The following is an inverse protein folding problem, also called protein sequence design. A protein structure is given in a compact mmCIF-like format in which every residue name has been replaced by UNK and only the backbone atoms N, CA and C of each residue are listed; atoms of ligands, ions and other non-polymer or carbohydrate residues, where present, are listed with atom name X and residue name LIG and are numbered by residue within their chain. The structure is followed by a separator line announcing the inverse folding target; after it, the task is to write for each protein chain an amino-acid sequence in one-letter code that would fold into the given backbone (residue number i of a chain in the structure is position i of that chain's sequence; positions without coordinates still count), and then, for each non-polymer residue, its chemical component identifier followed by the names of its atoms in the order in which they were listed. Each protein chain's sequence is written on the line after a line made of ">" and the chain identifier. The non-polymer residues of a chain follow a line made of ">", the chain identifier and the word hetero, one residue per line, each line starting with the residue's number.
data_IF_618001317429
#
_entry.id   IF_618001317429
#
_cell.length_a   1.000
_cell.length_b   1.000
_cell.length_c   1.000
_cell.angle_alpha   90.00
_cell.angle_beta   90.00
_cell.angle_gamma   90.00
#
_symmetry.space_group_name_H-M   'P 1'
#
loop_
_entity.id
_entity.type
_entity.pdbx_description
1 polymer ?
#
# COMPACT_ATOMS: atom_id res chain seq x y z
N UNK A 1 17.49 -10.74 7.12
CA UNK A 1 16.97 -11.80 7.50
C UNK A 1 15.42 -11.17 7.55
N UNK A 2 14.26 -12.37 7.88
CA UNK A 2 12.88 -11.70 8.02
C UNK A 2 12.61 -12.68 9.50
N UNK A 3 11.49 -11.96 10.02
CA UNK A 3 10.89 -12.86 11.51
C UNK A 3 9.61 -11.97 11.29
N UNK A 4 8.46 -13.06 11.41
CA UNK A 4 7.18 -12.25 11.91
C UNK A 4 6.43 -13.33 12.54
N UNK A 5 5.80 -12.99 13.88
CA UNK A 5 4.90 -12.84 14.66
C UNK A 5 3.37 -12.65 14.59
N UNK A 6 2.32 -13.65 14.33
CA UNK A 6 0.86 -13.19 14.53
C UNK A 6 0.35 -13.83 14.95
N UNK A 7 -0.76 -13.37 15.74
CA UNK A 7 -1.96 -13.91 16.88
C UNK A 7 -3.03 -13.65 16.39
N UNK A 8 -3.93 -14.65 16.50
CA UNK A 8 -5.54 -14.10 15.96
C UNK A 8 -6.63 -14.49 16.87
N UNK A 9 -6.59 -13.93 17.97
CA UNK A 9 -7.92 -13.99 19.04
C UNK A 9 -9.00 -13.57 18.03
N UNK A 10 -10.02 -14.36 17.91
CA UNK A 10 -11.74 -14.23 17.38
C UNK A 10 -11.10 -12.85 15.78
N UNK A 11 -11.82 -11.85 16.18
CA UNK A 11 -11.89 -11.04 14.96
C UNK A 11 -10.62 -10.15 14.73
N UNK A 12 -9.73 -9.97 15.92
CA UNK A 12 -8.21 -9.35 15.88
C UNK A 12 -7.61 -10.00 15.60
N UNK A 13 -6.19 -9.25 14.68
CA UNK A 13 -4.84 -9.84 14.20
C UNK A 13 -3.95 -9.01 14.54
N UNK A 14 -3.06 -9.46 15.02
CA UNK A 14 -1.48 -8.56 16.06
C UNK A 14 -0.30 -9.46 15.06
N UNK A 15 0.16 -8.31 14.67
CA UNK A 15 1.44 -9.26 14.05
C UNK A 15 2.52 -8.19 14.39
N UNK A 16 3.80 -8.91 15.11
CA UNK A 16 4.41 -8.29 15.29
C UNK A 16 5.85 -8.39 14.34
N UNK A 17 6.74 -7.83 13.39
CA UNK A 17 7.82 -8.13 12.37
C UNK A 17 9.17 -7.36 12.70
N UNK A 18 9.99 -7.96 12.05
CA UNK A 18 11.39 -7.76 12.00
C UNK A 18 12.07 -7.92 10.15
N UNK A 19 12.48 -6.80 9.87
CA UNK A 19 13.23 -7.09 8.66
C UNK A 19 14.32 -6.65 8.51
N UNK A 20 15.80 -7.27 7.53
CA UNK A 20 17.27 -7.23 7.90
C UNK A 20 17.61 -7.25 6.53
N UNK A 21 17.73 -5.80 5.30
CA UNK A 21 18.15 -6.19 4.04
C UNK A 21 19.61 -6.88 3.61
N UNK A 22 20.06 -6.72 5.24
CA UNK A 22 21.83 -6.22 4.60
C UNK A 22 22.56 -7.58 4.08
N UNK A 23 21.59 -8.40 3.33
CA UNK A 23 22.52 -9.62 3.18
C UNK A 23 22.86 -10.05 1.75
N UNK A 24 23.42 -8.46 1.38
CA UNK A 24 23.51 -8.91 -0.56
C UNK A 24 25.08 -7.62 -0.57
N UNK A 25 25.84 -7.84 -0.30
CA UNK A 25 27.38 -6.61 -0.57
C UNK A 25 27.08 -6.13 -1.45
N UNK A 26 26.48 -6.16 -2.43
CA UNK A 26 26.62 -5.41 -3.59
C UNK A 26 25.20 -4.76 -3.91
N UNK A 27 24.11 -4.97 -3.06
CA UNK A 27 23.13 -3.79 -2.54
C UNK A 27 22.80 -3.46 -1.09
N UNK A 28 23.43 -3.40 -0.49
CA UNK A 28 23.62 -3.07 0.99
C UNK A 28 22.76 -1.55 1.37
N UNK A 29 21.52 -2.39 1.49
CA UNK A 29 20.68 -0.72 1.79
C UNK A 29 20.51 -0.28 2.90
N UNK A 30 21.80 -0.86 4.01
CA UNK A 30 21.90 -0.50 5.00
C UNK A 30 20.42 -0.62 6.48
N UNK A 31 19.53 -0.81 5.55
CA UNK A 31 18.41 -0.81 5.86
C UNK A 31 16.89 -2.26 6.78
N UNK A 32 16.77 -1.83 7.91
CA UNK A 32 15.84 -2.44 8.83
C UNK A 32 15.33 -1.97 9.20
N UNK A 33 14.27 -2.53 9.13
CA UNK A 33 12.94 -1.96 10.15
C UNK A 33 12.66 -2.98 11.30
N UNK A 34 11.72 -2.38 12.15
CA UNK A 34 11.02 -3.53 13.07
C UNK A 34 9.07 -2.95 13.13
N UNK A 35 8.07 -3.66 13.42
CA UNK A 35 7.23 -2.79 14.08
C UNK A 35 6.40 -3.75 13.77
N UNK A 36 4.59 -3.31 14.02
CA UNK A 36 3.69 -4.17 14.19
C UNK A 36 2.41 -3.77 13.66
N UNK A 37 1.67 -4.95 13.03
CA UNK A 37 0.46 -4.62 12.34
C UNK A 37 -1.12 -4.81 13.34
N UNK A 38 -1.98 -4.02 13.48
CA UNK A 38 -3.54 -4.25 14.26
C UNK A 38 -4.22 -4.72 13.04
N UNK A 39 -4.89 -5.78 12.96
CA UNK A 39 -6.44 -6.09 12.20
C UNK A 39 -7.67 -5.94 12.90
N UNK A 40 -8.80 -5.37 12.35
CA UNK A 40 -9.62 -5.97 13.32
C UNK A 40 -11.04 -5.92 12.35
N UNK A 41 -11.58 -7.13 12.04
CA UNK A 41 -12.62 -7.59 11.35
C UNK A 41 -13.88 -7.37 11.71
N UNK A 42 -15.12 -6.37 10.85
CA UNK A 42 -16.16 -6.81 11.51
C UNK A 42 -17.30 -6.71 10.66
N UNK A 43 -18.53 -7.19 10.86
CA UNK A 43 -19.35 -7.15 10.21
C UNK A 43 -18.96 -8.76 9.37
N UNK A 44 -19.00 -9.74 10.20
CA UNK A 44 -18.39 -11.27 9.55
C UNK A 44 -17.48 -11.18 8.36
N UNK A 45 -16.69 -10.13 8.94
CA UNK A 45 -15.75 -9.67 7.61
C UNK A 45 -15.46 -8.94 6.36
N UNK A 46 -16.87 -8.11 6.64
CA UNK A 46 -17.63 -7.25 5.11
C UNK A 46 -16.64 -5.80 5.65
N UNK A 47 -16.02 -6.18 6.12
CA UNK A 47 -14.78 -4.27 6.88
C UNK A 47 -13.73 -5.22 7.89
N UNK A 48 -12.98 -4.65 7.10
CA UNK A 48 -11.50 -5.03 8.30
C UNK A 48 -10.90 -3.23 8.38
N UNK A 49 -10.36 -3.01 9.31
CA UNK A 49 -9.91 -1.62 10.08
C UNK A 49 -8.42 -2.31 9.93
N UNK A 50 -7.47 -1.90 9.54
CA UNK A 50 -5.65 -1.81 9.96
C UNK A 50 -4.99 -0.46 10.05
N UNK A 51 -4.06 -1.03 11.02
CA UNK A 51 -3.56 -0.20 11.54
C UNK A 51 -1.65 -0.58 11.44
N UNK A 52 -0.79 0.16 11.29
CA UNK A 52 0.38 -0.13 10.75
C UNK A 52 1.42 0.97 11.36
N UNK A 53 2.35 0.11 12.19
CA UNK A 53 3.17 1.15 12.99
C UNK A 53 5.07 0.86 12.12
N UNK A 54 5.89 1.05 11.52
CA UNK A 54 7.00 0.55 11.66
C UNK A 54 7.88 1.95 12.23
N UNK A 55 9.58 1.65 12.56
CA UNK A 55 10.42 1.64 12.58
C UNK A 55 11.88 1.83 11.63
N UNK A 56 12.24 2.50 11.12
CA UNK A 56 13.52 2.46 10.30
C UNK A 56 14.65 2.82 10.55
N UNK A 57 15.54 1.65 10.90
CA UNK A 57 16.80 2.07 10.79
C UNK A 57 17.60 2.28 9.65
N UNK A 58 18.36 3.10 9.00
CA UNK A 58 19.65 2.96 8.19
C UNK A 58 20.69 3.60 8.61
N UNK A 59 21.50 3.28 7.64
CA UNK A 59 23.02 3.94 7.47
C UNK A 59 23.03 5.27 7.20
N UNK A 60 23.40 6.25 8.56
CA UNK A 60 23.13 7.82 7.54
C UNK A 60 23.74 8.14 6.84
N UNK A 61 24.77 7.92 6.71
CA UNK A 61 25.95 8.59 5.79
C UNK A 61 25.25 7.55 4.06
N UNK A 62 24.60 7.21 3.88
CA UNK A 62 23.48 6.40 2.68
C UNK A 62 22.04 6.63 2.52
N UNK A 63 21.62 6.79 3.48
CA UNK A 63 19.99 6.91 3.42
C UNK A 63 19.49 7.93 4.97
N UNK A 64 20.20 8.89 5.26
CA UNK A 64 19.56 9.63 6.31
C UNK A 64 18.88 10.10 6.36
N UNK A 65 17.50 10.10 5.71
CA UNK A 65 16.49 10.07 5.74
C UNK A 65 15.12 8.85 6.23
N UNK A 66 16.08 7.83 6.18
CA UNK A 66 15.37 6.77 6.56
C UNK A 66 16.05 6.17 8.43
N UNK A 67 17.36 6.81 8.58
CA UNK A 67 17.80 6.47 9.61
C UNK A 67 16.42 7.23 10.60
N UNK A 68 16.14 6.36 11.55
CA UNK A 68 15.31 7.24 12.36
C UNK A 68 13.65 7.73 11.79
N UNK A 69 13.67 6.78 10.58
CA UNK A 69 12.28 7.29 10.38
C UNK A 69 10.76 6.32 10.54
N UNK A 70 10.01 6.91 11.31
CA UNK A 70 8.47 6.11 11.44
C UNK A 70 7.55 6.30 10.84
N UNK A 71 6.73 5.59 10.22
CA UNK A 71 5.64 5.51 9.53
C UNK A 71 4.56 5.03 10.25
N UNK A 72 3.42 5.40 10.20
CA UNK A 72 2.01 5.04 11.00
C UNK A 72 1.57 5.11 9.11
N UNK A 73 0.78 3.69 9.25
CA UNK A 73 -0.69 3.57 8.18
C UNK A 73 -1.72 3.08 8.39
N UNK A 74 -2.61 3.50 8.05
CA UNK A 74 -4.09 3.82 8.57
C UNK A 74 -4.78 2.60 7.42
N UNK A 75 -5.34 2.00 6.90
CA UNK A 75 -6.28 0.96 6.42
C UNK A 75 -7.57 0.91 6.74
N UNK A 76 -9.02 0.56 5.62
CA UNK A 76 -10.20 0.90 5.79
C UNK A 76 -10.01 -0.50 4.15
N UNK A 77 -11.00 -1.30 4.40
CA UNK A 77 -11.41 -2.08 3.55
C UNK A 77 -13.02 -2.21 4.18
N UNK A 78 -13.98 -2.60 3.31
CA UNK A 78 -15.40 -2.15 3.64
C UNK A 78 -16.26 -3.33 1.96
N UNK A 79 -17.25 -3.61 2.08
CA UNK A 79 -18.67 -3.98 1.52
C UNK A 79 -19.71 -3.96 2.65
N UNK A 80 -20.30 -2.56 2.73
CA UNK A 80 -20.84 -2.41 3.59
C UNK A 80 -22.75 -2.81 3.38
N UNK A 81 -22.80 -2.91 2.10
CA UNK A 81 -24.15 -2.78 1.69
C UNK A 81 -24.95 -4.23 1.25
N UNK A 82 -25.46 -4.75 2.27
CA UNK A 82 -26.18 -6.06 1.74
C UNK A 82 -26.87 -6.52 0.71
N UNK A 83 -27.50 -5.01 0.24
CA UNK A 83 -28.42 -4.90 -1.03
C UNK A 83 -27.65 -4.25 -1.90
N UNK A 84 -26.26 -3.93 -2.08
CA UNK A 84 -25.16 -4.04 -3.14
C UNK A 84 -24.09 -4.86 -2.99
N UNK A 85 -24.17 -6.10 -2.84
CA UNK A 85 -23.31 -7.30 -2.70
C UNK A 85 -21.86 -7.48 -3.50
N UNK A 86 -22.10 -6.36 -4.97
CA UNK A 86 -20.55 -6.37 -5.38
C UNK A 86 -20.28 -4.78 -5.05
N UNK A 87 -20.58 -4.09 -4.12
CA UNK A 87 -20.23 -2.42 -4.00
C UNK A 87 -18.79 -3.01 -2.52
N UNK A 88 -17.28 -2.71 -3.05
CA UNK A 88 -16.68 -2.24 -1.92
C UNK A 88 -16.24 -1.03 -2.18
N UNK A 89 -15.27 -0.41 -1.06
CA UNK A 89 -14.67 0.68 -0.97
C UNK A 89 -13.23 0.16 -0.09
N UNK A 90 -11.79 0.66 -0.54
CA UNK A 90 -10.74 0.45 -0.08
C UNK A 90 -10.30 1.51 0.46
N UNK A 91 -9.49 1.89 1.51
CA UNK A 91 -8.90 3.30 1.10
C UNK A 91 -7.37 3.06 2.63
N UNK A 92 -6.36 3.94 2.02
CA UNK A 92 -5.09 3.36 2.59
C UNK A 92 -4.14 5.11 3.27
N UNK A 93 -4.00 5.28 4.23
CA UNK A 93 -2.81 6.59 4.35
C UNK A 93 -1.85 6.24 5.07
N UNK A 94 -1.01 6.48 4.95
CA UNK A 94 0.37 6.39 4.99
C UNK A 94 0.66 8.17 5.74
N UNK A 95 1.72 8.18 6.80
CA UNK A 95 2.37 8.66 6.97
C UNK A 95 3.82 8.72 7.27
N UNK A 96 4.85 9.58 7.02
CA UNK A 96 5.92 9.23 7.51
C UNK A 96 6.94 10.46 8.08
N UNK A 97 7.27 10.18 9.14
CA UNK A 97 8.09 11.54 10.07
C UNK A 97 9.88 10.78 10.42
N UNK A 98 10.32 12.04 10.36
CA UNK A 98 11.95 11.45 10.82
C UNK A 98 12.41 12.84 11.53
N UNK A 99 11.59 13.26 12.40
CA UNK A 99 12.07 14.70 13.29
C UNK A 99 11.85 15.83 12.30
N UNK A 100 12.87 16.78 12.28
CA UNK A 100 13.15 17.76 11.30
C UNK A 100 13.56 17.67 9.92
N UNK A 101 13.60 16.66 9.50
CA UNK A 101 14.73 15.82 8.87
C UNK A 101 13.59 16.03 7.45
N UNK A 102 12.62 14.77 7.56
CA UNK A 102 11.78 14.46 6.63
C UNK A 102 9.84 14.26 7.38
N UNK A 103 9.10 14.72 6.67
CA UNK A 103 7.74 14.51 6.96
C UNK A 103 6.70 14.62 5.58
N UNK A 104 6.55 13.11 5.68
CA UNK A 104 5.19 13.39 4.10
C UNK A 104 4.59 12.24 4.16
N UNK A 105 3.09 12.11 3.37
CA UNK A 105 2.21 11.43 3.61
C UNK A 105 1.69 10.92 2.01
N UNK A 106 0.77 9.63 1.76
CA UNK A 106 0.83 9.36 0.90
C UNK A 106 -0.72 8.71 1.03
N UNK A 107 -1.76 8.42 0.10
CA UNK A 107 -3.25 8.11 0.28
C UNK A 107 -3.89 7.20 -1.07
N UNK A 108 -4.48 6.43 -0.53
CA UNK A 108 -5.33 5.44 -1.43
C UNK A 108 -6.35 5.66 -1.46
N UNK A 109 -7.55 5.86 -2.65
CA UNK A 109 -9.40 5.12 -2.35
C UNK A 109 -9.22 4.56 -4.22
N UNK A 110 -10.21 3.38 -3.17
CA UNK A 110 -10.57 2.59 -4.28
C UNK A 110 -12.15 2.18 -4.04
N UNK A 111 -13.17 2.55 -5.37
CA UNK A 111 -14.02 2.38 -5.32
C UNK A 111 -14.62 0.71 -6.40
N UNK A 112 -14.85 -0.43 -5.95
CA UNK A 112 -15.25 -1.20 -6.70
C UNK A 112 -16.83 -1.63 -6.83
N UNK A 113 -17.19 -2.06 -8.17
CA UNK A 113 -18.56 -2.90 -8.16
C UNK A 113 -18.34 -3.93 -9.25
N UNK A 114 -18.90 -5.15 -8.20
CA UNK A 114 -19.45 -6.21 -9.32
C UNK A 114 -20.42 -6.44 -10.17
N UNK A 115 -20.91 -6.62 -11.03
CA UNK A 115 -22.32 -6.55 -11.98
C UNK A 115 -22.27 -8.04 -11.92
N UNK A 116 -22.66 -9.16 -10.97
CA UNK A 116 -23.01 -10.40 -10.53
C UNK A 116 -24.05 -11.07 -11.51
N UNK A 117 -24.94 -10.24 -11.82
CA UNK A 117 -26.18 -11.23 -12.85
C UNK A 117 -25.55 -10.63 -13.93
N UNK A 118 -24.79 -9.96 -14.38
CA UNK A 118 -24.51 -9.58 -15.87
C UNK A 118 -23.23 -11.30 -16.13
N UNK A 119 -23.34 -11.28 -17.59
CA UNK A 119 -22.46 -12.77 -18.25
C UNK A 119 -21.29 -11.92 -17.77
N UNK A 120 -20.25 -12.96 -17.78
CA UNK A 120 -18.91 -12.59 -17.28
C UNK A 120 -18.84 -12.21 -15.97
N UNK A 121 -19.45 -11.75 -15.27
CA UNK A 121 -19.00 -11.22 -13.97
C UNK A 121 -18.37 -10.09 -13.93
N UNK A 122 -19.06 -8.82 -14.66
CA UNK A 122 -17.92 -7.47 -14.80
C UNK A 122 -17.60 -6.75 -13.48
N UNK A 123 -16.77 -6.76 -13.45
CA UNK A 123 -15.95 -5.16 -12.35
C UNK A 123 -15.15 -4.82 -12.50
N UNK A 124 -15.91 -3.61 -11.92
CA UNK A 124 -15.41 -2.10 -12.48
C UNK A 124 -15.05 -1.44 -11.06
N UNK A 125 -13.75 -1.22 -11.34
CA UNK A 125 -12.90 -0.15 -10.08
C UNK A 125 -12.48 1.08 -10.78
N UNK A 126 -12.63 2.25 -9.76
CA UNK A 126 -11.97 3.45 -9.67
C UNK A 126 -11.11 3.81 -8.63
N UNK A 127 -9.80 3.79 -9.00
CA UNK A 127 -8.82 4.40 -8.14
C UNK A 127 -7.96 5.62 -7.82
N UNK A 128 -7.95 6.75 -7.09
CA UNK A 128 -7.31 7.37 -6.66
C UNK A 128 -6.16 7.24 -5.96
N UNK A 129 -4.98 7.57 -6.46
CA UNK A 129 -3.84 7.57 -5.46
C UNK A 129 -2.99 8.88 -5.31
N UNK A 130 -2.19 8.96 -3.91
CA UNK A 130 -1.72 10.69 -3.73
C UNK A 130 -0.59 10.08 -3.05
N UNK A 131 0.94 10.55 -3.51
CA UNK A 131 2.11 10.24 -3.69
C UNK A 131 2.40 11.61 -3.27
N UNK A 132 3.05 12.52 -1.63
CA UNK A 132 3.59 13.55 -1.90
C UNK A 132 4.98 13.85 -2.50
N UNK A 133 4.82 14.66 -3.13
CA UNK A 133 6.17 15.24 -3.35
C UNK A 133 6.90 16.25 -2.68
N UNK A 134 8.18 16.15 -2.82
CA UNK A 134 9.12 17.66 -2.34
C UNK A 134 8.71 19.29 -2.97
N UNK A 135 8.48 20.10 -1.66
CA UNK A 135 8.34 21.43 -1.86
C UNK A 135 9.96 21.84 -1.42
N UNK A 136 10.26 22.15 -2.36
CA UNK A 136 11.86 22.99 -1.87
C UNK A 136 11.92 24.33 -1.50
N UNK A 137 10.94 24.99 -1.33
CA UNK A 137 10.49 26.37 0.05
C UNK A 137 10.79 25.52 1.17
N UNK A 138 10.57 24.42 1.69
CA UNK A 138 10.78 24.00 3.17
C UNK A 138 11.83 23.48 3.06
N UNK A 139 12.28 23.54 4.46
CA UNK A 139 13.83 23.17 4.96
C UNK A 139 13.85 21.52 4.45
N UNK A 140 12.36 21.11 5.06
CA UNK A 140 12.50 19.23 5.45
C UNK A 140 12.33 18.52 3.72
N UNK A 141 12.54 17.40 3.68
CA UNK A 141 11.73 16.76 3.06
C UNK A 141 10.75 16.48 2.95
N UNK A 142 9.79 16.71 2.26
CA UNK A 142 8.40 16.21 2.00
C UNK A 142 7.88 14.59 1.04
N UNK A 143 9.11 14.89 0.00
CA UNK A 143 9.15 13.56 -0.74
C UNK A 143 8.82 12.00 -0.27
N UNK A 144 7.31 11.64 -0.27
CA UNK A 144 6.87 10.23 -0.07
C UNK A 144 7.83 9.26 -0.60
N UNK A 145 8.71 8.27 0.55
CA UNK A 145 9.54 7.37 0.39
C UNK A 145 8.44 5.86 0.35
N UNK A 146 8.74 5.14 -0.79
CA UNK A 146 7.63 4.03 -0.76
C UNK A 146 8.50 2.88 -0.13
N UNK A 147 9.31 2.86 1.11
CA UNK A 147 10.94 1.90 0.95
C UNK A 147 10.82 1.18 0.31
N UNK A 148 10.04 0.12 -0.14
CA UNK A 148 10.12 -0.71 -1.02
C UNK A 148 9.58 -1.30 -2.49
N UNK A 149 10.05 0.07 -3.01
CA UNK A 149 9.31 -0.32 -4.77
C UNK A 149 9.85 -1.83 -5.10
N UNK A 150 8.60 -2.49 -5.58
CA UNK A 150 8.61 -3.76 -6.14
C UNK A 150 7.35 -4.35 -5.37
N UNK A 151 7.42 -4.01 -4.25
CA UNK A 151 5.75 -4.65 -3.62
C UNK A 151 4.45 -4.42 -4.03
N UNK A 152 3.73 -5.09 -5.43
CA UNK A 152 2.62 -4.61 -5.54
C UNK A 152 1.48 -5.56 -5.25
N UNK A 153 0.87 -5.13 -4.03
CA UNK A 153 -0.40 -5.48 -3.31
C UNK A 153 -1.56 -5.26 -4.35
N UNK A 154 -1.43 -4.31 -4.48
CA UNK A 154 -2.23 -3.42 -5.43
C UNK A 154 -2.63 -3.98 -6.75
N UNK A 155 -2.21 -5.86 -6.68
CA UNK A 155 -2.19 -6.76 -7.88
C UNK A 155 -1.95 -6.22 -9.17
N UNK A 156 -0.20 -5.99 -9.11
CA UNK A 156 0.14 -5.84 -10.42
C UNK A 156 0.52 -4.64 -10.82
N UNK A 157 1.43 -4.08 -10.98
CA UNK A 157 1.64 -3.18 -12.62
C UNK A 157 0.99 -2.73 -12.99
N UNK A 158 0.37 -1.98 -11.92
CA UNK A 158 -1.03 -0.82 -12.55
C UNK A 158 -0.44 -0.08 -14.22
N UNK A 159 1.29 0.65 -13.90
CA UNK A 159 1.80 1.25 -14.87
C UNK A 159 3.03 0.22 -15.57
N UNK A 160 2.39 -0.71 -15.40
CA UNK A 160 3.84 -1.83 -16.03
C UNK A 160 5.34 -1.97 -15.20
N UNK A 161 5.78 -2.84 -15.56
CA UNK A 161 7.28 -3.04 -14.24
C UNK A 161 8.09 -1.89 -14.65
N UNK A 162 8.63 -1.37 -16.04
CA UNK A 162 9.24 -1.02 -16.99
C UNK A 162 8.81 0.60 -16.48
N UNK A 163 7.78 0.80 -16.99
CA UNK A 163 7.11 2.00 -16.67
C UNK A 163 7.16 2.80 -15.27
N UNK A 164 5.92 1.63 -14.40
CA UNK A 164 5.74 2.22 -13.14
C UNK A 164 7.28 2.18 -12.11
N UNK A 165 7.89 1.11 -12.30
CA UNK A 165 9.12 0.75 -11.49
C UNK A 165 10.27 1.99 -11.72
N UNK A 166 10.70 2.42 -13.01
CA UNK A 166 12.21 3.24 -13.34
C UNK A 166 11.34 4.42 -13.73
N UNK A 167 10.30 5.05 -14.34
CA UNK A 167 9.70 5.83 -14.47
C UNK A 167 8.91 6.71 -13.20
N UNK A 168 7.98 6.05 -12.88
CA UNK A 168 7.24 6.50 -12.04
C UNK A 168 7.05 5.37 -10.66
N UNK A 169 8.19 6.34 -9.62
CA UNK A 169 8.10 6.03 -8.53
C UNK A 169 6.86 6.54 -7.63
N UNK A 170 6.33 5.68 -6.66
CA UNK A 170 5.50 6.34 -6.24
C UNK A 170 5.59 7.31 -5.03
N UNK A 171 6.40 8.21 -5.12
CA UNK A 171 6.85 9.82 -4.88
C UNK A 171 6.20 10.57 -5.76
N UNK A 172 6.00 12.20 -5.74
CA UNK A 172 6.04 13.33 -6.19
C UNK A 172 4.56 12.20 -7.36
N UNK A 173 3.55 11.99 -6.65
CA UNK A 173 2.30 11.36 -8.08
C UNK A 173 0.81 11.06 -7.33
N UNK A 174 0.30 11.78 -8.65
CA UNK A 174 -1.17 11.51 -8.64
C UNK A 174 -1.51 10.95 -9.77
N UNK A 175 -2.12 9.78 -9.58
CA UNK A 175 -2.43 8.75 -10.65
C UNK A 175 -4.25 8.81 -10.22
N UNK A 176 -4.71 8.62 -11.12
CA UNK A 176 -6.25 8.45 -11.91
C UNK A 176 -6.26 6.71 -12.35
N UNK A 177 -6.87 5.49 -12.31
CA UNK A 177 -7.06 4.43 -12.65
C UNK A 177 -8.56 3.65 -12.46
N UNK A 178 -8.80 3.51 -13.63
CA UNK A 178 -10.43 2.35 -14.11
C UNK A 178 -10.20 1.25 -14.37
N UNK A 179 -9.95 0.15 -14.22
CA UNK A 179 -10.19 -0.73 -14.80
C UNK A 179 -11.33 -2.08 -14.51
N UNK A 180 -11.62 -2.50 -15.86
CA UNK A 180 -12.68 -3.41 -15.56
C UNK A 180 -12.15 -4.57 -15.62
N UNK A 181 -12.63 -5.69 -14.99
CA UNK A 181 -12.23 -7.10 -14.95
C UNK A 181 -13.39 -7.55 -15.35
N UNK A 182 -13.05 -8.74 -16.20
CA UNK A 182 -14.28 -9.84 -16.93
C UNK A 182 -13.45 -11.35 -16.40
N UNK A 183 -14.36 -12.31 -16.29
CA UNK A 183 -14.39 -13.51 -15.94
C UNK A 183 -15.63 -14.72 -16.95
N UNK A 184 -15.25 -14.79 -18.00
CA UNK A 184 -15.63 -15.68 -18.96
C UNK A 184 -15.93 -16.88 -18.31
N UNK A 185 -14.65 -17.53 -17.35
CA UNK A 185 -15.17 -18.29 -17.24
C UNK A 185 -13.84 -18.96 -15.92
N UNK A 186 -13.94 -20.06 -15.08
CA UNK A 186 -12.99 -20.53 -14.14
C UNK A 186 -11.59 -20.15 -14.88
N UNK A 187 -11.05 -20.59 -16.26
CA UNK A 187 -10.08 -20.95 -16.77
C UNK A 187 -9.70 -19.35 -17.33
N UNK A 188 -10.45 -18.53 -17.87
CA UNK A 188 -9.78 -17.04 -18.29
C UNK A 188 -10.65 -16.00 -17.91
N UNK A 189 -9.58 -15.25 -17.80
CA UNK A 189 -10.43 -13.57 -17.59
C UNK A 189 -9.43 -12.62 -18.31
N UNK A 190 -10.42 -11.52 -18.42
CA UNK A 190 -9.75 -10.35 -19.18
C UNK A 190 -9.57 -8.83 -18.14
N UNK A 191 -8.75 -8.00 -18.06
CA UNK A 191 -8.10 -7.33 -17.38
C UNK A 191 -8.46 -5.95 -18.79
N UNK A 192 -9.40 -4.79 -18.20
CA UNK A 192 -8.77 -3.78 -19.35
C UNK A 192 -8.12 -2.30 -18.22
N UNK A 193 -7.31 -1.48 -18.17
CA UNK A 193 -6.68 -0.61 -17.10
C UNK A 193 -6.62 0.20 -18.31
N UNK A 194 -7.00 1.40 -17.34
CA UNK A 194 -6.71 3.20 -18.07
C UNK A 194 -6.19 3.81 -16.64
N UNK A 195 -5.15 4.85 -17.48
CA UNK A 195 -4.19 5.61 -16.05
C UNK A 195 -4.66 6.82 -16.53
#
# INVERSE_FOLDING_TARGET
>A
VAGVVRVKPGNHTFEAFYLDRDEVPENDSHSKLWGGNYELALGEGTTTLGLTYLDVSADPDFRPLRDGMEVIDARLFTSPFSSARGLSFELEYALEENGDLMKSEAWTGQVAYEFGNLPWTPKLYYRYAYFQGDDPATARSESFDSLFPGFYDWGTWWQGEIAGEYFVSNSNLITNQVRLHLVPNDKVGFGFIFF
#
